data_IF_183632927465
#
_entry.id   IF_183632927465
#
_cell.length_a   1.000
_cell.length_b   1.000
_cell.length_c   1.000
_cell.angle_alpha   90.00
_cell.angle_beta   90.00
_cell.angle_gamma   90.00
#
_symmetry.space_group_name_H-M   'P 1'
#
loop_
_entity.id
_entity.type
_entity.pdbx_description
1 polymer ?
#
# COMPACT_ATOMS: atom_id res chain seq x y z
N UNK A 1 -8.38 28.63 -20.71
CA UNK A 1 -8.13 28.22 -19.78
C UNK A 1 -9.19 27.68 -18.77
N UNK A 2 -10.19 28.26 -18.65
CA UNK A 2 -11.72 27.49 -17.77
C UNK A 2 -11.58 26.11 -18.51
N UNK A 3 -11.85 25.90 -19.94
CA UNK A 3 -12.43 24.76 -20.63
C UNK A 3 -11.25 23.62 -20.16
N UNK A 4 -9.81 23.81 -20.44
CA UNK A 4 -8.41 23.51 -20.11
C UNK A 4 -8.79 22.69 -18.34
N UNK A 5 -9.13 23.36 -17.65
CA UNK A 5 -9.25 23.00 -16.93
C UNK A 5 -10.10 22.53 -15.98
N UNK A 6 -11.64 22.43 -16.26
CA UNK A 6 -12.45 21.65 -16.73
C UNK A 6 -12.30 20.24 -17.23
N UNK A 7 -11.94 19.90 -17.77
CA UNK A 7 -11.30 18.65 -18.81
C UNK A 7 -10.30 18.47 -18.43
N UNK A 8 -9.29 19.06 -17.45
CA UNK A 8 -8.04 18.18 -16.40
C UNK A 8 -9.18 17.89 -15.31
N UNK A 9 -9.90 18.62 -15.05
CA UNK A 9 -11.17 17.75 -13.17
C UNK A 9 -11.70 16.99 -13.76
N UNK A 10 -12.40 16.79 -15.36
CA UNK A 10 -12.95 15.71 -15.46
C UNK A 10 -11.78 14.16 -15.51
N UNK A 11 -10.87 14.49 -16.33
CA UNK A 11 -9.78 13.32 -16.17
C UNK A 11 -9.56 12.89 -14.59
N UNK A 12 -9.12 13.78 -13.58
CA UNK A 12 -9.38 13.24 -12.73
C UNK A 12 -10.12 13.10 -12.02
N UNK A 13 -11.47 13.19 -12.45
CA UNK A 13 -12.93 12.85 -11.38
C UNK A 13 -12.98 10.95 -11.84
N UNK A 14 -12.85 10.70 -13.04
CA UNK A 14 -12.82 9.68 -14.10
C UNK A 14 -11.81 8.75 -13.46
N UNK A 15 -10.53 9.25 -13.44
CA UNK A 15 -9.21 8.55 -12.74
C UNK A 15 -9.87 8.07 -11.11
N UNK A 16 -10.08 8.54 -10.56
CA UNK A 16 -10.55 8.43 -9.04
C UNK A 16 -11.65 8.04 -8.97
N UNK A 17 -12.78 7.75 -10.01
CA UNK A 17 -13.93 6.40 -9.93
C UNK A 17 -13.79 5.39 -10.73
N UNK A 18 -12.79 5.31 -11.39
CA UNK A 18 -12.49 4.06 -11.76
C UNK A 18 -12.16 2.96 -10.70
N UNK A 19 -12.75 2.00 -10.80
CA UNK A 19 -13.12 0.73 -9.73
C UNK A 19 -11.65 0.09 -9.62
N UNK A 20 -11.27 -0.02 -8.63
CA UNK A 20 -10.15 -0.83 -7.86
C UNK A 20 -10.36 -1.99 -7.86
N UNK A 21 -8.82 -2.94 -7.81
CA UNK A 21 -8.84 -4.22 -8.01
C UNK A 21 -8.93 -4.31 -6.18
N UNK A 22 -9.30 -5.83 -5.55
CA UNK A 22 -9.19 -5.81 -4.66
C UNK A 22 -8.05 -5.74 -3.98
N UNK A 23 -7.59 -6.23 -2.65
CA UNK A 23 -6.42 -7.11 -1.98
C UNK A 23 -5.45 -7.91 -3.12
N UNK A 24 -4.66 -7.59 -3.56
CA UNK A 24 -3.69 -8.53 -4.33
C UNK A 24 -3.84 -9.34 -4.38
N UNK A 25 -3.40 -10.62 -4.97
CA UNK A 25 -3.17 -12.29 -5.13
C UNK A 25 -1.98 -12.36 -4.15
N UNK A 26 -2.40 -13.54 -3.45
CA UNK A 26 -1.21 -13.73 -1.93
C UNK A 26 -0.14 -14.02 -3.10
N UNK A 27 0.89 -14.11 -2.27
CA UNK A 27 2.27 -14.38 -2.84
C UNK A 27 2.57 -15.96 -3.07
N UNK A 28 3.07 -16.10 -4.47
CA UNK A 28 3.52 -17.24 -4.73
C UNK A 28 4.88 -18.30 -3.86
N UNK A 29 4.39 -19.40 -3.84
CA UNK A 29 5.25 -20.27 -2.91
C UNK A 29 5.54 -20.18 -1.58
N UNK A 30 4.07 -19.24 -1.08
CA UNK A 30 4.59 -19.41 0.33
C UNK A 30 3.32 -20.00 1.21
N UNK A 31 3.65 -19.86 2.57
CA UNK A 31 2.36 -20.56 3.40
C UNK A 31 1.74 -19.23 4.46
N UNK A 32 0.47 -19.19 4.06
CA UNK A 32 0.06 -18.39 4.50
C UNK A 32 -0.34 -18.49 5.86
N UNK A 33 0.03 -17.49 6.98
CA UNK A 33 0.26 -17.16 8.08
C UNK A 33 -1.91 -16.91 9.31
N UNK A 34 -2.20 -17.52 9.75
CA UNK A 34 -3.37 -18.04 10.44
C UNK A 34 -3.19 -16.98 11.81
N UNK A 35 -1.91 -16.87 12.18
CA UNK A 35 -1.76 -16.55 13.41
C UNK A 35 -2.78 -15.24 14.23
N UNK A 36 -3.16 -15.52 15.20
CA UNK A 36 -4.24 -14.08 15.75
C UNK A 36 -3.92 -13.27 15.07
N UNK A 37 -3.18 -12.50 15.76
CA UNK A 37 -2.63 -11.09 15.47
C UNK A 37 -2.50 -10.86 13.53
N UNK A 38 -2.36 -11.49 12.50
CA UNK A 38 -2.36 -12.05 11.32
C UNK A 38 -3.62 -11.74 10.76
N UNK A 39 -4.99 -11.82 11.68
CA UNK A 39 -6.14 -12.43 11.35
C UNK A 39 -7.35 -11.58 11.59
N UNK A 40 -6.44 -10.81 12.31
CA UNK A 40 -7.25 -9.06 13.36
C UNK A 40 -8.68 -8.31 12.18
N UNK A 41 -7.46 -8.18 10.63
CA UNK A 41 -8.07 -7.28 10.23
C UNK A 41 -8.70 -7.95 8.61
N UNK A 42 -9.84 -7.98 8.14
CA UNK A 42 -9.58 -8.56 6.81
C UNK A 42 -8.58 -7.83 5.66
N UNK A 43 -8.04 -6.95 6.24
CA UNK A 43 -7.19 -5.86 4.70
C UNK A 43 -5.64 -6.21 5.50
N UNK A 44 -5.43 -7.24 5.95
CA UNK A 44 -4.33 -7.57 6.46
C UNK A 44 -3.98 -9.09 6.62
N UNK A 45 -2.70 -9.49 5.96
CA UNK A 45 -2.53 -10.57 5.68
C UNK A 45 -0.76 -11.09 5.50
N UNK A 46 -0.47 -12.17 6.41
CA UNK A 46 0.51 -12.61 6.66
C UNK A 46 1.17 -13.98 5.67
N UNK A 47 2.22 -14.04 5.36
CA UNK A 47 2.32 -15.17 4.40
C UNK A 47 4.63 -15.28 4.90
N UNK A 48 4.73 -16.84 5.18
CA UNK A 48 6.37 -17.04 5.25
C UNK A 48 6.69 -17.74 4.14
N UNK A 49 7.85 -16.92 3.44
CA UNK A 49 8.16 -17.18 1.87
C UNK A 49 9.58 -17.27 2.35
N UNK A 50 10.68 -18.06 1.20
CA UNK A 50 11.62 -17.92 0.65
C UNK A 50 11.92 -16.70 0.33
N UNK A 51 11.12 -15.42 -0.51
CA UNK A 51 11.88 -14.67 -1.66
C UNK A 51 11.92 -13.48 -0.81
N UNK A 52 13.10 -13.47 -1.43
CA UNK A 52 13.70 -11.81 -1.24
C UNK A 52 12.82 -10.76 -1.08
N UNK A 53 13.69 -9.48 -0.23
CA UNK A 53 12.51 -8.07 -0.31
C UNK A 53 12.44 -7.55 -1.70
N UNK A 54 13.53 -7.60 -2.47
CA UNK A 54 12.79 -7.23 -4.26
C UNK A 54 11.91 -8.09 -4.91
N UNK A 55 12.23 -9.61 -4.32
CA UNK A 55 11.12 -10.57 -4.98
C UNK A 55 9.66 -10.42 -4.32
N UNK A 56 9.31 -9.74 -3.77
CA UNK A 56 8.30 -9.45 -2.91
C UNK A 56 7.74 -8.35 -3.16
N UNK A 57 8.94 -7.02 -3.51
CA UNK A 57 8.23 -5.79 -3.94
C UNK A 57 7.72 -6.00 -5.16
N UNK A 58 8.60 -6.74 -6.10
CA UNK A 58 8.50 -6.49 -7.74
C UNK A 58 7.16 -7.53 -7.75
N UNK A 59 6.69 -8.63 -7.21
CA UNK A 59 5.68 -9.03 -6.95
C UNK A 59 4.45 -8.42 -7.34
N UNK A 60 4.91 -7.82 -5.59
CA UNK A 60 3.47 -6.51 -5.27
C UNK A 60 3.06 -5.66 -6.23
N UNK A 61 4.36 -4.61 -6.97
CA UNK A 61 4.34 -3.70 -7.62
C UNK A 61 3.15 -4.25 -9.01
N UNK A 62 3.80 -5.02 -9.72
CA UNK A 62 3.24 -5.90 -10.55
C UNK A 62 1.25 -5.79 -10.47
N UNK A 63 1.46 -6.58 -9.58
CA UNK A 63 0.21 -7.12 -9.35
C UNK A 63 -0.75 -6.11 -8.68
N UNK A 64 -0.59 -4.89 -7.94
CA UNK A 64 -1.25 -4.04 -7.87
C UNK A 64 -1.54 -2.84 -8.32
N UNK A 65 -0.73 -2.26 -9.09
CA UNK A 65 -0.96 -1.37 -9.55
C UNK A 65 -0.32 -0.81 -10.87
N UNK A 66 0.93 -1.76 -10.97
CA UNK A 66 1.96 -1.87 -12.00
C UNK A 66 2.41 -0.75 -12.06
N UNK A 67 2.75 -0.18 -13.64
CA UNK A 67 3.65 1.47 -14.12
C UNK A 67 3.19 2.48 -12.86
N UNK A 68 1.83 2.49 -12.60
CA UNK A 68 0.99 3.42 -11.41
C UNK A 68 1.95 3.52 -10.43
N UNK A 69 2.27 2.41 -9.90
CA UNK A 69 2.72 2.16 -8.56
C UNK A 69 4.41 2.85 -8.54
N UNK A 70 4.00 3.70 -7.25
CA UNK A 70 5.35 4.34 -6.45
C UNK A 70 6.02 3.50 -5.43
N UNK A 71 6.86 3.43 -5.04
CA UNK A 71 7.45 2.59 -3.59
C UNK A 71 8.13 3.86 -2.87
N UNK A 72 7.85 3.87 -1.62
CA UNK A 72 8.32 4.55 -0.39
C UNK A 72 9.24 3.71 0.21
N UNK A 73 10.10 3.83 1.13
CA UNK A 73 10.89 3.34 1.94
C UNK A 73 10.62 3.74 3.61
N UNK A 74 10.40 3.30 4.33
CA UNK A 74 9.99 3.84 5.70
C UNK A 74 10.86 3.04 6.77
N UNK A 75 11.33 3.70 7.80
CA UNK A 75 12.04 2.90 8.75
C UNK A 75 11.18 1.58 9.42
N UNK A 76 11.82 0.56 9.88
CA UNK A 76 11.28 -0.50 10.19
C UNK A 76 10.58 -0.36 11.42
N UNK A 77 10.99 0.56 12.46
CA UNK A 77 10.76 1.08 13.51
C UNK A 77 9.27 1.10 13.25
N UNK A 78 8.68 2.07 12.42
CA UNK A 78 7.22 2.29 11.94
C UNK A 78 6.25 1.75 11.79
N UNK A 79 6.44 0.15 11.39
CA UNK A 79 5.98 -1.24 11.67
C UNK A 79 4.74 -1.53 12.72
N UNK A 80 5.42 -0.96 14.02
CA UNK A 80 4.17 -0.95 15.14
C UNK A 80 3.35 -0.25 15.23
N UNK A 81 3.63 1.56 14.07
CA UNK A 81 2.31 2.52 14.12
C UNK A 81 1.58 2.05 12.81
N UNK A 82 2.22 1.68 11.77
CA UNK A 82 1.48 1.52 10.36
C UNK A 82 1.13 0.13 10.55
N UNK A 83 1.67 -1.36 10.78
CA UNK A 83 1.20 -2.58 10.60
C UNK A 83 0.13 -3.04 11.61
N UNK A 84 0.79 -2.94 12.70
CA UNK A 84 0.43 -3.48 14.27
C UNK A 84 1.18 -3.22 15.62
N UNK A 85 0.93 -3.06 16.74
CA UNK A 85 1.57 -3.24 17.84
C UNK A 85 2.74 -4.41 17.90
N UNK A 86 3.92 -4.19 18.10
CA UNK A 86 4.78 -5.28 18.77
C UNK A 86 5.03 -6.08 17.08
N UNK A 87 5.12 -5.44 16.39
CA UNK A 87 5.42 -5.92 14.56
C UNK A 87 6.73 -6.03 14.84
N UNK A 88 7.51 -7.40 14.81
CA UNK A 88 9.00 -7.10 14.40
C UNK A 88 9.43 -7.04 12.42
N UNK A 89 9.96 -6.20 12.40
CA UNK A 89 9.97 -5.77 10.78
C UNK A 89 11.62 -5.58 10.75
N UNK A 90 12.13 -5.98 9.57
CA UNK A 90 13.89 -5.94 9.13
C UNK A 90 13.61 -4.68 7.70
N UNK A 91 12.09 -4.58 7.08
CA UNK A 91 12.26 -3.50 6.11
C UNK A 91 10.47 -3.08 6.35
N UNK A 92 10.51 -2.12 6.01
CA UNK A 92 8.79 -1.40 5.43
C UNK A 92 8.76 -0.81 4.32
N UNK A 93 7.87 -0.89 3.65
CA UNK A 93 7.83 -0.05 2.32
C UNK A 93 6.21 0.08 2.20
N UNK A 94 5.90 1.09 1.35
CA UNK A 94 4.59 1.21 0.80
C UNK A 94 4.20 0.92 -0.69
N UNK A 95 3.45 0.96 -1.21
CA UNK A 95 3.30 1.01 -2.91
C UNK A 95 1.84 1.83 -2.75
N UNK A 96 2.10 2.68 -3.31
CA UNK A 96 1.48 3.76 -3.70
C UNK A 96 0.62 3.61 -4.71
N UNK A 97 -0.72 3.80 -5.24
CA UNK A 97 -1.62 4.30 -6.24
C UNK A 97 -2.08 5.17 -5.70
N UNK A 98 -1.80 6.63 -6.45
CA UNK A 98 -1.66 7.88 -5.76
C UNK A 98 -3.84 8.48 -6.12
N UNK A 99 -4.02 8.84 -4.71
CA UNK A 99 -5.24 9.27 -4.28
C UNK A 99 -6.17 7.97 -4.43
N UNK A 100 -5.99 6.78 -4.37
CA UNK A 100 -6.80 5.74 -4.79
C UNK A 100 -6.45 4.21 -3.64
N UNK A 101 -5.31 4.33 -3.02
CA UNK A 101 -5.13 3.04 -2.19
C UNK A 101 -3.49 2.67 -2.23
N UNK A 102 -3.73 2.45 -0.66
CA UNK A 102 -1.75 2.07 -0.46
C UNK A 102 -1.73 0.12 0.03
N UNK A 103 -0.58 0.24 -0.43
CA UNK A 103 -0.36 -0.70 -0.12
C UNK A 103 0.81 -1.07 0.82
N UNK A 104 0.62 -1.25 2.35
CA UNK A 104 1.77 -1.45 3.23
C UNK A 104 2.83 -2.68 3.21
N UNK A 105 4.01 -3.21 2.73
CA UNK A 105 4.64 -4.23 3.28
C UNK A 105 5.61 -4.31 3.92
N UNK A 106 5.18 -4.99 5.27
CA UNK A 106 6.45 -5.58 6.08
C UNK A 106 6.98 -6.66 6.20
N UNK A 107 8.46 -6.87 6.04
CA UNK A 107 9.05 -8.02 6.05
C UNK A 107 10.06 -8.04 7.37
N UNK A 108 9.97 -9.16 7.23
CA UNK A 108 10.91 -9.81 8.80
C UNK A 108 11.56 -10.75 8.37
N UNK A 109 13.29 -10.34 8.42
CA UNK A 109 14.14 -11.23 8.35
C UNK A 109 14.65 -11.82 10.01
N UNK A 110 14.46 -13.12 10.46
CA UNK A 110 15.55 -13.46 11.22
C UNK A 110 16.27 -13.46 11.36
N UNK A 111 17.41 -12.72 12.10
CA UNK A 111 18.99 -12.49 11.62
C UNK A 111 19.47 -13.57 13.21
N UNK A 112 18.63 -13.74 14.30
CA UNK A 112 19.41 -14.68 15.44
C UNK A 112 18.32 -16.02 15.62
N UNK A 113 19.38 -16.92 15.67
CA UNK A 113 18.88 -18.54 15.55
C UNK A 113 17.84 -19.17 16.28
N UNK A 114 17.33 -17.47 17.73
CA UNK A 114 15.86 -17.96 18.56
C UNK A 114 15.05 -17.37 17.87
N UNK A 115 15.11 -16.57 16.72
CA UNK A 115 14.07 -16.35 15.75
C UNK A 115 13.42 -16.61 14.30
N UNK A 116 14.26 -18.14 14.57
CA UNK A 116 13.96 -19.21 13.22
C UNK A 116 12.66 -18.99 12.66
N UNK A 117 12.01 -18.98 11.83
CA UNK A 117 11.09 -19.46 10.69
C UNK A 117 10.84 -20.69 10.79
N UNK A 118 10.45 -21.54 11.68
CA UNK A 118 10.37 -23.19 10.89
C UNK A 118 8.68 -23.37 11.17
N UNK A 119 8.23 -23.69 10.40
CA UNK A 119 6.47 -23.81 10.14
C UNK A 119 6.32 -25.07 9.34
N UNK A 120 6.13 -26.58 9.85
CA UNK A 120 5.29 -27.70 9.11
C UNK A 120 6.62 -28.31 9.00
N UNK A 121 7.55 -28.71 9.52
CA UNK A 121 9.11 -28.70 9.03
C UNK A 121 9.98 -28.24 8.21
N UNK A 122 9.65 -27.07 7.41
CA UNK A 122 9.58 -26.20 6.41
C UNK A 122 10.22 -25.15 7.13
N UNK A 123 11.59 -24.59 6.57
CA UNK A 123 12.15 -23.42 7.21
C UNK A 123 11.97 -22.43 6.21
N UNK A 124 11.80 -21.13 6.95
CA UNK A 124 11.34 -20.13 6.06
C UNK A 124 12.50 -18.43 6.22
N UNK A 125 12.88 -18.42 5.17
CA UNK A 125 13.29 -16.97 5.12
C UNK A 125 13.00 -15.81 5.76
N UNK A 126 11.94 -15.50 5.79
CA UNK A 126 11.28 -14.11 5.92
C UNK A 126 9.54 -14.66 6.23
N UNK A 127 9.15 -13.61 7.08
CA UNK A 127 7.80 -13.16 7.34
C UNK A 127 7.06 -12.07 6.96
N UNK A 128 6.32 -12.13 5.84
CA UNK A 128 5.66 -10.95 5.55
C UNK A 128 4.54 -10.58 5.53
N UNK A 129 4.31 -9.20 6.13
CA UNK A 129 3.07 -8.89 6.63
C UNK A 129 2.62 -7.83 5.20
N UNK A 130 1.53 -8.35 4.94
CA UNK A 130 1.02 -7.27 4.10
C UNK A 130 -0.55 -6.25 4.46
N UNK A 131 -0.28 -5.20 4.84
CA UNK A 131 -1.87 -4.24 5.05
C UNK A 131 -2.13 -3.49 3.81
N UNK A 132 -3.55 -3.48 3.17
CA UNK A 132 -3.96 -2.85 2.56
C UNK A 132 -4.96 -2.02 3.01
N UNK A 133 -4.90 -0.76 2.29
CA UNK A 133 -5.44 0.63 2.55
C UNK A 133 -6.10 1.15 1.25
N UNK A 134 -7.56 0.82 1.65
CA UNK A 134 -8.07 1.46 0.63
C UNK A 134 -8.85 2.79 0.68
N UNK A 135 -8.82 3.85 0.27
CA UNK A 135 -9.65 4.97 0.07
C UNK A 135 -11.09 4.44 -0.73
N UNK A 136 -12.16 5.07 -0.30
CA UNK A 136 -13.56 5.38 -0.33
C UNK A 136 -13.87 6.12 -1.57
N UNK A 137 -14.60 5.83 -2.17
CA UNK A 137 -15.30 6.69 -3.42
C UNK A 137 -15.88 7.97 -3.00
N UNK A 138 -16.03 7.87 -1.67
CA UNK A 138 -16.69 9.24 -1.44
C UNK A 138 -15.47 10.29 -0.83
N UNK A 139 -14.56 9.91 0.04
CA UNK A 139 -13.19 10.42 0.19
C UNK A 139 -13.02 11.25 -1.00
N UNK A 140 -12.53 10.20 -1.84
CA UNK A 140 -11.72 11.26 -3.24
C UNK A 140 -12.74 11.89 -3.67
N UNK A 141 -13.45 11.76 -4.10
CA UNK A 141 -14.61 13.20 -4.62
C UNK A 141 -14.58 13.94 -3.76
N UNK A 142 -14.67 13.81 -2.46
CA UNK A 142 -14.54 14.95 -1.24
C UNK A 142 -13.26 15.61 -1.48
N UNK A 143 -12.03 14.96 -1.59
CA UNK A 143 -10.53 15.39 -2.08
C UNK A 143 -10.97 16.34 -3.22
N UNK A 144 -10.84 15.73 -4.12
CA UNK A 144 -11.21 16.22 -5.35
C UNK A 144 -12.23 17.91 -5.49
N UNK A 145 -13.09 17.19 -4.82
CA UNK A 145 -13.77 18.71 -4.68
C UNK A 145 -13.28 20.03 -4.28
N UNK A 146 -12.82 19.68 -2.87
CA UNK A 146 -12.25 20.44 -1.71
C UNK A 146 -10.64 21.01 -2.85
N UNK A 147 -10.31 20.02 -3.35
CA UNK A 147 -9.02 20.68 -4.31
C UNK A 147 -8.81 21.80 -5.23
N UNK A 148 -10.06 21.46 -6.06
CA UNK A 148 -10.93 22.27 -7.15
C UNK A 148 -10.83 23.31 -6.63
N UNK A 149 -12.16 23.53 -5.68
CA UNK A 149 -12.18 25.00 -4.98
C UNK A 149 -10.85 25.72 -4.58
N UNK A 150 -10.03 25.10 -4.16
CA UNK A 150 -8.48 25.67 -3.60
C UNK A 150 -7.93 26.36 -4.47
N UNK A 151 -7.98 25.73 -5.58
CA UNK A 151 -7.54 25.80 -7.16
C UNK A 151 -7.90 27.18 -7.78
N UNK A 152 -9.56 26.89 -7.83
CA UNK A 152 -10.03 27.84 -7.88
C UNK A 152 -9.87 29.54 -7.63
N UNK A 153 -9.80 29.30 -5.85
CA UNK A 153 -9.79 30.73 -5.17
C UNK A 153 -8.31 31.11 -5.55
N UNK A 154 -7.04 30.08 -5.43
CA UNK A 154 -5.71 30.54 -5.76
C UNK A 154 -5.68 31.22 -7.26
N UNK A 155 -6.65 30.28 -8.22
CA UNK A 155 -6.37 31.73 -9.90
C UNK A 155 -6.91 32.68 -9.08
N UNK A 156 -8.17 32.69 -8.79
CA UNK A 156 -8.85 34.26 -8.39
C UNK A 156 -8.14 35.36 -7.80
N UNK A 157 -7.50 34.86 -6.73
CA UNK A 157 -6.17 35.45 -5.77
C UNK A 157 -5.38 35.94 -6.54
N UNK A 158 -4.93 35.18 -7.61
CA UNK A 158 -3.02 35.38 -8.00
C UNK A 158 -3.29 35.40 -9.47
N UNK A 159 -3.95 35.04 -10.29
CA UNK A 159 -4.38 34.77 -11.26
C UNK A 159 -5.24 36.16 -12.28
N UNK A 160 -4.95 37.58 -11.23
CA UNK A 160 -4.85 38.65 -11.63
C UNK A 160 -3.06 39.17 -12.36
N UNK A 161 -3.27 38.59 -13.62
CA UNK A 161 -1.85 39.72 -14.76
C UNK A 161 -2.81 39.44 -16.09
#
# INVERSE_FOLDING_TARGET
MKIILAIIWLFCAVYLLYPDSKFPQDLPNSLRSFEPADTESPNRKAYFTNMTREQIMDFYKRNFVGVLGYRLNYPPEEAASLIRDQTQSSFLEEIVHFGKRSLYINGFVPTKATEQINRNGVHYTTKVTVLYVPSGYITRLTTLLLLSLVTMSLIKAYGKV
#
